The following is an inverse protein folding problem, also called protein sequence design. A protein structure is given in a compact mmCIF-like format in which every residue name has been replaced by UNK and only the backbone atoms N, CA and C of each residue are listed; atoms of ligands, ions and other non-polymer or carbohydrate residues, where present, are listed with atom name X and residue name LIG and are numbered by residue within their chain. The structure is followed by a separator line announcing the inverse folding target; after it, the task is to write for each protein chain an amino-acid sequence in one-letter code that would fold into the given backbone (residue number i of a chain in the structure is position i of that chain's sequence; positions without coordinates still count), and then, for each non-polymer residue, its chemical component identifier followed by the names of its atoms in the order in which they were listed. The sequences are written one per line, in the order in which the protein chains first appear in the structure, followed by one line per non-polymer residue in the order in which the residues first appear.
data_IF_852899455407
#
_entry.id   IF_852899455407
#
_cell.length_a   1.000
_cell.length_b   1.000
_cell.length_c   1.000
_cell.angle_alpha   90.00
_cell.angle_beta   90.00
_cell.angle_gamma   90.00
#
_symmetry.space_group_name_H-M   'P 1'
#
loop_
_entity.id
_entity.type
_entity.pdbx_description
1 polymer ?
#
# COMPACT_ATOMS: atom_id res chain seq x y z
N UNK A 1 56.68 -17.88 -32.96
CA UNK A 1 55.03 -17.98 -33.20
C UNK A 1 54.54 -17.18 -33.41
N UNK A 2 54.80 -15.70 -33.06
CA UNK A 2 54.60 -15.00 -34.71
C UNK A 2 53.24 -16.10 -35.25
N UNK A 3 52.23 -14.75 -35.78
CA UNK A 3 51.55 -14.81 -36.72
C UNK A 3 50.38 -13.50 -36.67
N UNK A 4 50.56 -12.39 -36.44
CA UNK A 4 50.23 -11.60 -37.95
C UNK A 4 49.41 -11.29 -38.31
N UNK A 5 48.63 -9.67 -37.85
CA UNK A 5 47.62 -9.06 -38.71
C UNK A 5 47.96 -9.53 -40.12
N UNK A 6 46.62 -9.35 -41.17
CA UNK A 6 46.76 -8.28 -42.40
C UNK A 6 45.41 -7.55 -42.47
N UNK A 7 46.59 -6.15 -43.08
CA UNK A 7 45.37 -4.80 -43.37
C UNK A 7 45.14 -5.53 -44.76
N UNK A 8 43.94 -4.63 -44.53
CA UNK A 8 43.30 -3.73 -46.09
C UNK A 8 41.91 -2.72 -45.79
N UNK A 9 42.28 -1.45 -45.77
CA UNK A 9 42.21 -0.39 -46.99
C UNK A 9 40.84 -0.23 -47.75
N UNK A 10 40.11 0.88 -47.40
CA UNK A 10 39.54 2.04 -48.18
C UNK A 10 38.20 1.50 -48.78
N UNK A 11 37.32 1.97 -48.56
CA UNK A 11 36.40 3.11 -49.42
C UNK A 11 35.27 4.05 -48.54
N UNK A 12 35.63 5.13 -49.45
CA UNK A 12 34.58 6.22 -49.53
C UNK A 12 33.15 6.05 -49.78
N UNK A 13 31.77 6.73 -49.15
CA UNK A 13 30.81 7.17 -49.62
C UNK A 13 30.50 7.53 -48.79
N UNK A 14 30.20 8.86 -48.93
CA UNK A 14 28.99 10.34 -48.60
C UNK A 14 27.81 10.32 -49.70
N UNK A 15 26.52 10.09 -48.89
CA UNK A 15 26.19 11.12 -49.69
C UNK A 15 24.98 12.02 -48.77
N UNK A 16 24.73 13.24 -48.46
CA UNK A 16 24.78 14.54 -49.41
C UNK A 16 22.74 14.47 -49.25
N UNK A 17 22.33 15.25 -47.99
CA UNK A 17 21.17 15.95 -48.34
C UNK A 17 20.11 15.81 -49.42
N UNK A 18 19.06 15.76 -49.21
CA UNK A 18 17.81 16.98 -50.72
C UNK A 18 16.87 16.79 -50.01
N UNK A 19 16.68 18.22 -49.05
CA UNK A 19 15.34 19.35 -48.63
C UNK A 19 14.47 19.17 -50.10
N UNK A 20 13.41 19.22 -50.11
CA UNK A 20 12.19 19.95 -51.08
C UNK A 20 11.08 20.09 -50.73
N UNK A 21 10.83 21.16 -50.46
CA UNK A 21 9.34 22.29 -50.08
C UNK A 21 8.39 21.81 -51.14
N UNK A 22 7.32 22.19 -50.49
CA UNK A 22 6.36 22.84 -51.38
C UNK A 22 4.85 21.65 -51.67
N UNK A 23 3.78 22.35 -51.37
CA UNK A 23 2.81 23.04 -50.90
C UNK A 23 1.35 23.03 -51.53
N UNK A 24 0.65 23.38 -50.33
CA UNK A 24 -0.67 23.96 -50.68
C UNK A 24 -2.14 22.85 -50.83
N UNK A 25 -2.81 22.79 -50.04
CA UNK A 25 -4.15 23.21 -50.32
C UNK A 25 -5.28 23.36 -49.34
N UNK A 26 -6.34 24.39 -48.99
CA UNK A 26 -7.12 24.47 -48.39
C UNK A 26 -8.79 22.96 -47.97
N UNK A 27 -8.58 23.08 -46.78
CA UNK A 27 -10.49 23.15 -47.16
C UNK A 27 -10.68 23.51 -45.60
N UNK A 28 -11.65 24.26 -45.70
CA UNK A 28 -12.40 25.26 -44.40
C UNK A 28 -13.46 24.32 -44.16
N UNK A 29 -13.76 23.39 -43.12
CA UNK A 29 -14.48 23.25 -42.70
C UNK A 29 -15.01 24.07 -41.04
N UNK A 30 -15.73 25.17 -41.54
CA UNK A 30 -16.65 25.94 -39.80
C UNK A 30 -17.38 24.98 -39.50
N UNK A 31 -17.12 24.42 -38.46
CA UNK A 31 -18.89 23.59 -37.80
C UNK A 31 -19.15 24.51 -36.59
N UNK A 32 -19.98 24.67 -36.77
CA UNK A 32 -21.25 25.93 -35.46
C UNK A 32 -21.14 25.15 -34.22
N UNK A 33 -21.11 26.60 -33.66
CA UNK A 33 -21.26 26.31 -31.91
C UNK A 33 -23.13 25.56 -32.10
N UNK A 34 -23.01 24.61 -31.42
CA UNK A 34 -24.53 24.62 -30.41
C UNK A 34 -24.32 24.57 -28.74
N UNK A 35 -24.38 25.98 -28.45
CA UNK A 35 -25.11 25.93 -26.88
C UNK A 35 -26.39 25.42 -26.77
N UNK A 36 -26.30 24.27 -26.13
CA UNK A 36 -27.78 23.55 -25.67
C UNK A 36 -27.57 24.17 -23.71
N UNK A 37 -27.99 25.29 -23.61
CA UNK A 37 -28.61 25.94 -22.41
C UNK A 37 -30.15 25.43 -22.15
N UNK A 38 -30.59 24.35 -21.39
CA UNK A 38 -32.14 24.03 -21.09
C UNK A 38 -32.07 23.68 -19.98
N UNK A 39 -32.70 25.18 -19.29
CA UNK A 39 -33.00 25.55 -17.29
C UNK A 39 -34.83 24.86 -17.74
N UNK A 40 -34.88 23.80 -16.95
CA UNK A 40 -36.09 24.08 -16.67
C UNK A 40 -36.55 23.41 -15.29
N UNK A 41 -37.10 23.72 -14.44
CA UNK A 41 -37.62 23.66 -12.98
C UNK A 41 -38.36 22.06 -13.01
N UNK A 42 -38.78 21.67 -11.83
CA UNK A 42 -39.85 21.36 -11.47
C UNK A 42 -40.13 19.98 -10.50
N UNK A 43 -40.46 19.88 -9.01
CA UNK A 43 -41.06 19.27 -8.19
C UNK A 43 -40.80 17.71 -8.06
N UNK A 44 -40.52 17.54 -6.60
CA UNK A 44 -40.81 17.13 -5.77
C UNK A 44 -42.14 15.91 -5.26
N UNK A 45 -41.31 15.35 -4.24
CA UNK A 45 -42.09 13.98 -3.66
C UNK A 45 -41.88 13.64 -2.33
N UNK A 46 -41.94 14.10 -1.39
CA UNK A 46 -41.84 14.14 -0.13
C UNK A 46 -42.50 12.51 0.26
N UNK A 47 -41.66 11.66 0.81
CA UNK A 47 -42.80 10.81 1.81
C UNK A 47 -42.06 9.95 3.08
N UNK A 48 -42.80 10.82 4.21
CA UNK A 48 -42.49 11.12 5.57
C UNK A 48 -43.45 9.54 5.84
N UNK A 49 -42.63 8.33 6.39
CA UNK A 49 -43.75 7.46 6.60
C UNK A 49 -44.08 7.84 8.56
N UNK A 50 -45.26 7.71 8.73
CA UNK A 50 -45.27 8.08 10.24
C UNK A 50 -45.87 6.77 11.64
N UNK A 51 -45.57 7.74 12.45
CA UNK A 51 -46.01 6.85 13.79
C UNK A 51 -47.11 6.13 14.38
N UNK A 52 -47.24 5.59 15.48
CA UNK A 52 -47.95 5.16 16.26
C UNK A 52 -48.74 3.54 16.64
N UNK A 53 -48.22 2.61 17.20
CA UNK A 53 -48.79 2.36 18.46
C UNK A 53 -50.11 2.53 18.81
N UNK A 54 -50.80 1.23 19.32
CA UNK A 54 -51.90 1.48 20.02
C UNK A 54 -51.83 0.04 20.64
N UNK A 55 -51.49 -0.93 21.79
CA UNK A 55 -52.11 -0.74 23.45
C UNK A 55 -53.54 -1.88 23.41
N UNK A 56 -53.31 -3.12 24.42
CA UNK A 56 -53.85 -2.74 25.24
C UNK A 56 -53.42 -3.97 26.01
N UNK A 57 -53.03 -3.54 27.52
CA UNK A 57 -53.45 -3.69 29.15
C UNK A 57 -55.12 -4.53 29.86
N UNK A 58 -55.31 -5.29 30.52
CA UNK A 58 -55.00 -4.89 31.45
C UNK A 58 -54.52 -5.53 32.98
N UNK A 59 -53.94 -4.74 34.12
CA UNK A 59 -54.22 -5.15 35.59
C UNK A 59 -55.25 -5.34 36.23
N UNK A 60 -55.71 -5.35 37.91
CA UNK A 60 -54.69 -5.59 39.27
C UNK A 60 -55.78 -6.55 40.16
N UNK A 61 -54.82 -7.02 40.65
CA UNK A 61 -55.12 -6.92 42.31
C UNK A 61 -54.29 -7.12 43.49
N UNK A 62 -53.36 -6.64 44.21
CA UNK A 62 -53.22 -6.39 45.74
C UNK A 62 -53.01 -8.02 47.02
N UNK A 63 -52.92 -7.25 48.32
CA UNK A 63 -51.74 -7.28 48.85
C UNK A 63 -51.38 -7.80 50.21
N UNK A 64 -50.16 -7.99 50.68
CA UNK A 64 -49.63 -7.91 51.70
C UNK A 64 -50.22 -8.86 52.91
N UNK A 65 -49.47 -9.11 54.28
CA UNK A 65 -48.08 -9.33 54.68
C UNK A 65 -47.75 -10.48 55.19
N UNK A 66 -46.52 -10.77 56.17
CA UNK A 66 -46.15 -11.15 57.47
C UNK A 66 -44.91 -11.34 57.94
N UNK A 67 -44.12 -10.58 58.21
CA UNK A 67 -43.00 -10.35 59.85
C UNK A 67 -42.06 -11.84 59.60
N UNK A 68 -40.81 -11.14 59.61
CA UNK A 68 -39.36 -11.05 60.27
C UNK A 68 -39.20 -12.01 61.41
N UNK A 69 -38.06 -12.96 62.10
CA UNK A 69 -36.85 -12.03 61.87
C UNK A 69 -35.57 -12.91 62.14
N UNK A 70 -34.49 -12.71 61.65
CA UNK A 70 -33.09 -13.11 62.69
C UNK A 70 -31.85 -13.68 61.57
N UNK A 71 -31.08 -12.92 61.69
CA UNK A 71 -29.96 -12.70 61.08
C UNK A 71 -28.90 -14.16 60.77
N UNK A 72 -27.85 -13.99 59.51
CA UNK A 72 -26.53 -14.10 59.56
C UNK A 72 -25.94 -13.21 59.13
N UNK A 73 -24.72 -12.14 59.33
CA UNK A 73 -24.01 -11.94 58.77
C UNK A 73 -22.95 -12.52 58.69
N UNK A 74 -22.55 -12.56 57.11
CA UNK A 74 -21.43 -13.28 56.77
C UNK A 74 -20.84 -11.68 56.13
N UNK A 75 -19.99 -11.12 56.42
CA UNK A 75 -18.64 -10.67 55.96
C UNK A 75 -18.61 -10.67 54.41
N UNK A 76 -19.28 -9.90 53.36
CA UNK A 76 -18.89 -9.48 52.33
C UNK A 76 -17.18 -9.47 52.62
N UNK A 77 -16.55 -10.25 52.16
CA UNK A 77 -15.23 -10.17 51.92
C UNK A 77 -14.67 -9.63 50.63
N UNK A 78 -14.27 -8.36 51.13
CA UNK A 78 -14.09 -7.19 49.93
C UNK A 78 -12.41 -8.17 49.69
N UNK A 79 -12.45 -8.92 48.57
CA UNK A 79 -11.68 -9.06 47.34
C UNK A 79 -11.15 -8.01 47.06
N UNK A 80 -9.89 -7.24 47.64
CA UNK A 80 -9.26 -6.56 47.45
C UNK A 80 -8.66 -6.76 45.93
N UNK A 81 -9.14 -6.42 44.36
CA UNK A 81 -8.62 -6.93 43.64
C UNK A 81 -7.45 -5.93 43.19
N UNK A 82 -6.05 -6.82 44.22
CA UNK A 82 -4.21 -6.25 43.84
C UNK A 82 -4.89 -5.92 42.02
N UNK A 83 -3.86 -5.31 41.48
CA UNK A 83 -4.44 -5.34 40.03
C UNK A 83 -3.26 -6.40 39.96
N UNK A 84 -3.79 -7.36 39.24
CA UNK A 84 -2.35 -8.95 39.13
C UNK A 84 -1.51 -8.44 38.54
N UNK A 85 -0.51 -8.57 39.17
CA UNK A 85 1.00 -8.56 38.89
C UNK A 85 1.74 -9.51 37.55
N UNK A 86 0.75 -10.63 36.99
CA UNK A 86 0.80 -11.09 35.94
C UNK A 86 0.38 -10.53 34.63
N UNK A 87 -0.29 -9.20 34.80
CA UNK A 87 -0.73 -8.64 33.48
C UNK A 87 0.50 -7.49 32.97
N UNK A 88 1.32 -7.06 33.99
CA UNK A 88 2.25 -6.53 33.85
C UNK A 88 3.66 -6.98 33.44
N UNK A 89 4.06 -8.17 33.73
CA UNK A 89 4.98 -9.43 33.53
C UNK A 89 5.05 -9.69 31.93
N UNK A 90 3.62 -9.52 31.47
CA UNK A 90 3.10 -10.39 29.93
C UNK A 90 3.47 -8.77 28.67
N UNK A 91 2.88 -7.99 29.84
CA UNK A 91 2.98 -6.74 29.10
C UNK A 91 4.25 -6.36 28.19
N UNK A 92 5.48 -6.62 29.47
CA UNK A 92 6.55 -6.21 29.24
C UNK A 92 7.26 -7.28 28.17
N UNK A 93 7.00 -8.12 28.30
CA UNK A 93 7.70 -9.15 27.51
C UNK A 93 7.27 -8.80 25.99
N UNK A 94 5.49 -8.76 25.74
CA UNK A 94 5.66 -8.29 24.19
C UNK A 94 5.89 -6.91 23.76
N UNK A 95 6.03 -5.92 24.68
CA UNK A 95 6.89 -4.38 24.09
C UNK A 95 8.50 -4.86 23.80
N UNK A 96 8.83 -6.45 24.22
CA UNK A 96 9.78 -6.41 23.73
C UNK A 96 10.46 -7.09 22.83
N UNK A 97 9.34 -8.00 22.54
CA UNK A 97 9.00 -8.70 21.24
C UNK A 97 8.84 -7.08 20.20
N UNK A 98 7.65 -6.49 20.43
CA UNK A 98 7.46 -5.66 19.32
C UNK A 98 9.11 -4.85 19.35
N UNK A 99 9.13 -3.82 20.11
CA UNK A 99 10.93 -3.47 19.68
C UNK A 99 11.54 -3.97 18.76
N UNK A 100 12.06 -5.07 19.04
CA UNK A 100 12.99 -6.26 18.35
C UNK A 100 11.93 -6.18 16.81
N UNK A 101 10.54 -6.19 16.61
CA UNK A 101 10.23 -6.26 15.33
C UNK A 101 10.24 -5.47 14.51
N UNK A 102 10.17 -4.28 15.52
CA UNK A 102 10.18 -2.74 14.88
C UNK A 102 11.40 -2.43 13.63
N UNK A 103 13.02 -2.93 14.90
CA UNK A 103 13.72 -3.03 14.66
C UNK A 103 14.32 -3.54 13.03
N UNK A 104 13.91 -4.76 12.71
CA UNK A 104 14.15 -5.99 12.15
C UNK A 104 13.28 -5.39 11.14
N UNK A 105 11.76 -5.22 10.81
CA UNK A 105 11.22 -4.25 9.92
C UNK A 105 12.16 -2.76 9.15
N UNK A 106 12.52 -2.42 10.29
CA UNK A 106 13.19 -1.07 9.97
C UNK A 106 14.58 -1.43 8.85
N UNK A 107 14.84 -1.99 9.45
CA UNK A 107 16.44 -2.98 8.55
C UNK A 107 16.03 -3.15 7.35
N UNK A 108 14.97 -3.86 7.10
CA UNK A 108 14.00 -4.43 6.05
C UNK A 108 13.67 -3.83 4.89
N UNK A 109 13.48 -2.45 5.50
CA UNK A 109 12.45 -1.53 4.67
C UNK A 109 13.36 -0.58 4.24
N UNK A 110 14.99 -0.55 5.12
CA UNK A 110 16.07 0.37 4.24
C UNK A 110 16.55 -0.47 3.47
N UNK A 111 16.80 -1.65 3.71
CA UNK A 111 17.56 -2.68 2.09
C UNK A 111 16.66 -2.59 0.79
N UNK A 112 14.96 -3.31 1.26
CA UNK A 112 14.34 -2.36 0.30
C UNK A 112 14.19 -1.19 -0.60
N UNK A 113 14.60 -0.30 0.51
CA UNK A 113 14.78 1.39 -0.61
C UNK A 113 15.96 1.50 -1.34
N UNK A 114 17.18 0.85 -0.43
CA UNK A 114 18.31 0.63 -1.62
C UNK A 114 18.48 -0.26 -2.64
N UNK A 115 17.90 -1.50 -2.64
CA UNK A 115 17.94 -2.00 -3.44
C UNK A 115 16.75 -2.05 -4.65
N UNK A 116 15.12 -1.08 -4.43
CA UNK A 116 14.38 -0.45 -5.76
C UNK A 116 15.33 0.59 -6.01
N UNK A 117 16.16 0.74 -6.13
CA UNK A 117 17.23 2.15 -5.96
C UNK A 117 16.36 3.33 -6.04
N UNK A 118 16.06 3.96 -5.15
CA UNK A 118 15.06 4.96 -4.73
C UNK A 118 16.02 6.15 -5.32
N UNK A 119 17.68 6.36 -4.92
CA UNK A 119 18.58 7.51 -5.54
C UNK A 119 18.19 7.83 -6.85
N UNK A 120 18.35 6.52 -7.80
CA UNK A 120 17.76 6.26 -9.17
C UNK A 120 16.73 7.00 -9.67
N UNK A 121 15.41 6.15 -8.95
CA UNK A 121 14.17 7.08 -9.13
C UNK A 121 14.02 8.40 -8.72
N UNK A 122 14.77 9.26 -7.71
CA UNK A 122 14.72 10.34 -7.66
C UNK A 122 15.48 11.43 -8.51
N UNK A 123 16.57 11.06 -9.37
CA UNK A 123 17.44 11.51 -10.40
C UNK A 123 16.06 11.72 -11.59
N UNK A 124 16.08 10.41 -11.71
CA UNK A 124 14.75 10.10 -12.68
C UNK A 124 13.24 11.20 -12.61
N UNK A 125 13.10 11.29 -11.75
CA UNK A 125 11.99 12.09 -11.62
C UNK A 125 12.25 13.85 -11.98
N UNK A 126 13.84 13.80 -11.30
CA UNK A 126 13.97 15.22 -11.21
C UNK A 126 14.15 15.63 -12.92
N UNK A 127 14.55 14.80 -13.83
CA UNK A 127 14.62 14.60 -15.14
C UNK A 127 13.32 14.80 -15.56
N UNK A 128 12.36 14.01 -15.32
CA UNK A 128 10.90 13.63 -16.21
C UNK A 128 10.07 15.14 -15.61
N UNK A 129 10.49 15.66 -14.28
CA UNK A 129 9.99 17.42 -14.06
C UNK A 129 10.65 18.34 -14.67
N UNK A 130 11.90 18.30 -15.34
CA UNK A 130 12.67 19.19 -15.90
C UNK A 130 11.92 18.98 -17.29
N UNK A 131 11.75 18.08 -18.12
CA UNK A 131 11.20 17.81 -19.39
C UNK A 131 9.94 18.07 -19.52
N UNK A 132 9.03 17.99 -18.33
CA UNK A 132 7.31 18.19 -18.45
C UNK A 132 7.53 19.73 -18.08
N UNK A 133 8.33 21.28 -17.76
CA UNK A 133 8.67 22.05 -17.09
C UNK A 133 8.45 22.41 -18.79
N UNK A 134 9.35 21.85 -20.12
CA UNK A 134 9.83 22.29 -20.93
C UNK A 134 7.99 22.77 -21.94
N UNK A 135 8.42 24.28 -22.37
CA UNK A 135 7.14 24.37 -23.22
C UNK A 135 6.98 23.98 -24.24
N UNK A 136 8.24 23.21 -25.14
CA UNK A 136 8.01 22.38 -26.74
C UNK A 136 7.60 21.33 -26.04
N UNK A 137 7.06 20.56 -24.50
CA UNK A 137 6.27 19.48 -24.74
C UNK A 137 5.13 19.02 -25.63
N UNK A 138 4.19 20.27 -25.21
CA UNK A 138 3.39 20.38 -26.08
C UNK A 138 2.95 20.58 -27.26
N UNK A 139 3.95 20.36 -28.07
CA UNK A 139 4.22 20.29 -29.42
C UNK A 139 4.03 18.86 -30.26
N UNK A 140 4.32 18.45 -29.29
CA UNK A 140 3.96 16.92 -29.62
C UNK A 140 3.17 15.96 -28.47
N UNK A 141 2.07 15.60 -28.74
CA UNK A 141 0.79 15.29 -27.98
C UNK A 141 1.15 13.67 -27.36
N UNK A 142 1.19 12.64 -27.90
CA UNK A 142 2.09 11.46 -28.10
C UNK A 142 3.11 11.86 -26.66
N UNK A 143 4.31 12.12 -27.00
CA UNK A 143 5.24 12.62 -26.46
C UNK A 143 5.04 13.12 -24.87
N UNK A 144 4.60 14.04 -24.73
CA UNK A 144 3.45 14.48 -23.52
C UNK A 144 3.07 13.50 -22.79
N UNK A 145 2.59 12.80 -23.72
CA UNK A 145 1.35 11.52 -22.78
C UNK A 145 2.52 10.53 -21.88
N UNK A 146 3.29 10.33 -22.71
CA UNK A 146 4.34 9.27 -22.56
C UNK A 146 5.37 9.84 -21.20
N UNK A 147 5.76 11.00 -21.08
CA UNK A 147 6.60 12.00 -20.23
C UNK A 147 5.34 12.07 -18.77
N UNK A 148 4.03 12.49 -19.06
CA UNK A 148 3.39 12.39 -17.75
C UNK A 148 3.26 11.12 -17.23
N UNK A 149 2.53 9.88 -18.04
CA UNK A 149 2.62 8.82 -17.28
C UNK A 149 3.91 7.95 -16.74
N UNK A 150 5.36 8.46 -17.21
CA UNK A 150 6.44 8.21 -16.76
C UNK A 150 6.51 8.80 -15.15
N UNK A 151 6.52 9.69 -15.28
CA UNK A 151 6.62 11.14 -14.20
C UNK A 151 5.32 10.35 -12.98
N UNK A 152 4.30 10.34 -13.26
CA UNK A 152 3.52 9.55 -12.03
C UNK A 152 3.63 8.45 -11.94
N UNK A 153 4.06 7.09 -12.44
CA UNK A 153 4.72 5.77 -12.37
C UNK A 153 6.02 6.08 -11.24
N UNK A 154 6.79 6.78 -11.60
CA UNK A 154 8.20 7.19 -10.64
C UNK A 154 7.70 8.01 -9.53
N UNK A 155 6.69 8.71 -9.19
CA UNK A 155 6.21 9.53 -8.06
C UNK A 155 5.71 8.33 -7.60
N UNK A 156 4.78 7.57 -8.12
CA UNK A 156 3.93 6.56 -7.26
C UNK A 156 4.54 5.35 -6.42
N UNK A 157 5.76 5.32 -7.07
CA UNK A 157 7.09 4.15 -6.43
C UNK A 157 7.66 4.97 -5.43
N UNK A 158 8.23 6.28 -5.50
CA UNK A 158 8.71 6.70 -3.90
C UNK A 158 7.72 7.06 -3.44
N UNK A 159 7.07 7.64 -3.97
CA UNK A 159 5.73 7.95 -2.31
C UNK A 159 5.39 6.39 -2.01
N UNK A 160 5.85 5.17 -2.60
CA UNK A 160 4.92 4.05 -1.86
C UNK A 160 6.35 3.55 -1.04
N UNK A 161 7.63 4.07 -1.50
CA UNK A 161 8.51 3.50 -0.63
C UNK A 161 8.81 4.48 0.58
N UNK A 162 8.49 5.79 0.56
CA UNK A 162 8.41 6.70 1.63
C UNK A 162 7.13 6.27 2.83
N UNK A 163 6.37 5.61 2.10
CA UNK A 163 5.02 5.63 2.84
C UNK A 163 5.47 3.91 3.84
N UNK A 164 5.97 3.30 3.20
CA UNK A 164 7.16 2.55 4.02
C UNK A 164 7.89 2.95 5.24
N UNK A 165 8.46 3.39 4.94
CA UNK A 165 9.69 4.42 5.95
C UNK A 165 8.94 5.28 6.94
N UNK A 166 7.76 6.08 6.72
CA UNK A 166 7.21 6.91 7.38
C UNK A 166 6.02 5.86 8.40
N UNK A 167 5.66 4.75 8.22
CA UNK A 167 4.97 3.29 9.21
C UNK A 167 6.04 3.04 9.80
N UNK A 168 7.32 2.84 9.64
CA UNK A 168 8.16 2.05 10.89
C UNK A 168 8.69 3.24 11.46
N UNK A 169 8.37 4.56 10.87
CA UNK A 169 9.43 5.84 12.35
C UNK A 169 8.08 6.11 12.87
N UNK A 170 6.66 5.66 12.66
CA UNK A 170 5.35 5.95 13.88
C UNK A 170 5.61 4.64 14.24
N UNK A 171 5.95 3.53 14.31
CA UNK A 171 5.78 2.70 14.92
C UNK A 171 6.70 2.37 16.20
N UNK A 172 8.07 3.26 15.67
CA UNK A 172 9.59 3.24 16.56
C UNK A 172 8.83 4.42 17.47
N UNK A 173 8.67 5.93 17.09
CA UNK A 173 8.21 6.63 18.00
C UNK A 173 6.85 6.25 19.01
N UNK A 174 6.06 5.41 18.16
CA UNK A 174 5.56 4.62 19.67
C UNK A 174 6.57 3.85 20.28
N UNK A 175 7.48 2.91 20.38
CA UNK A 175 7.93 2.20 21.01
C UNK A 175 8.96 3.13 21.91
N UNK A 176 9.31 4.08 21.68
CA UNK A 176 10.37 4.89 21.95
C UNK A 176 9.41 6.22 23.35
N UNK A 177 8.23 6.19 23.07
CA UNK A 177 7.05 6.86 23.86
C UNK A 177 7.05 6.10 25.13
N UNK A 178 7.13 4.89 24.95
CA UNK A 178 6.81 3.78 25.48
C UNK A 178 7.82 3.37 26.67
N UNK A 179 9.13 3.50 25.74
CA UNK A 179 10.38 3.29 26.91
C UNK A 179 10.43 4.35 27.71
N UNK A 180 10.27 6.15 27.55
CA UNK A 180 10.32 6.70 28.43
C UNK A 180 9.26 6.74 29.43
N UNK A 181 8.07 5.91 29.33
CA UNK A 181 7.41 6.52 30.22
C UNK A 181 7.17 4.95 31.36
N UNK A 182 6.86 5.39 32.35
CA UNK A 182 6.96 4.64 34.18
C UNK A 182 5.43 4.24 33.52
N UNK A 183 4.89 3.61 32.45
CA UNK A 183 3.33 2.86 32.60
C UNK A 183 3.25 2.25 31.15
N UNK A 184 3.24 1.10 30.71
CA UNK A 184 2.94 0.84 29.54
C UNK A 184 1.36 1.17 29.00
N UNK A 185 1.01 1.32 27.94
CA UNK A 185 -0.25 1.50 27.43
C UNK A 185 -0.17 0.47 26.71
N UNK A 186 -1.31 -0.47 26.69
CA UNK A 186 -1.41 -1.86 25.89
C UNK A 186 -2.36 -1.08 24.75
N UNK A 187 -2.75 -0.41 24.98
CA UNK A 187 -3.69 0.38 23.37
C UNK A 187 -2.87 0.58 22.24
N UNK A 188 -1.94 1.61 22.90
CA UNK A 188 -0.61 2.01 22.07
C UNK A 188 0.96 0.89 21.34
N UNK A 189 0.76 0.04 22.23
CA UNK A 189 1.14 -1.50 21.73
C UNK A 189 0.12 -1.91 20.76
N UNK A 190 -0.64 -2.19 21.03
CA UNK A 190 -1.44 -2.64 19.91
C UNK A 190 -1.30 -2.21 18.57
N UNK A 191 -1.71 -0.53 18.34
CA UNK A 191 -1.67 -0.04 17.41
C UNK A 191 -0.28 0.32 16.84
N UNK A 192 0.72 0.12 17.30
CA UNK A 192 2.41 -0.17 16.97
C UNK A 192 2.12 -1.37 16.46
N UNK A 193 1.94 -2.78 17.16
CA UNK A 193 2.18 -3.72 16.26
C UNK A 193 1.10 -4.33 15.37
N UNK A 194 0.00 -3.55 15.25
CA UNK A 194 -0.77 -3.13 13.97
C UNK A 194 -0.27 -2.63 12.71
N UNK A 195 0.34 -1.60 13.09
CA UNK A 195 1.23 -0.96 11.81
C UNK A 195 2.63 -1.75 11.34
N UNK A 196 3.13 -2.62 12.30
CA UNK A 196 4.17 -3.29 12.06
C UNK A 196 3.96 -5.01 10.92
N UNK A 197 2.55 -5.07 11.84
CA UNK A 197 1.57 -6.19 10.91
C UNK A 197 1.64 -5.75 9.36
N UNK A 198 0.90 -4.58 9.20
CA UNK A 198 0.24 -3.94 7.50
C UNK A 198 1.43 -3.80 6.90
N UNK A 199 2.30 -3.34 7.57
CA UNK A 199 3.31 -3.06 6.64
C UNK A 199 4.93 -3.84 6.22
N UNK A 200 4.85 -5.25 7.28
CA UNK A 200 5.02 -6.17 6.47
C UNK A 200 4.49 -6.79 5.62
N UNK A 201 3.19 -7.00 5.85
CA UNK A 201 2.27 -7.74 4.88
C UNK A 201 2.87 -6.57 3.39
N UNK A 202 2.59 -5.57 3.34
CA UNK A 202 2.68 -4.85 2.41
C UNK A 202 4.12 -4.63 1.86
N UNK A 203 5.45 -4.79 2.71
CA UNK A 203 6.84 -5.71 2.15
C UNK A 203 6.31 -7.02 1.58
N UNK A 204 5.81 -7.62 1.74
CA UNK A 204 5.53 -8.94 1.21
C UNK A 204 5.13 -8.79 -0.18
N UNK A 205 4.34 -8.10 0.08
CA UNK A 205 3.61 -7.97 -1.73
C UNK A 205 4.13 -7.21 -2.48
N UNK A 206 5.11 -6.16 -1.94
CA UNK A 206 6.26 -5.54 -2.62
C UNK A 206 7.65 -6.55 -3.36
N UNK A 207 8.00 -6.91 -2.47
CA UNK A 207 8.86 -7.89 -3.16
C UNK A 207 8.69 -8.91 -4.00
N UNK A 208 7.35 -9.73 -3.92
CA UNK A 208 6.78 -10.49 -4.31
C UNK A 208 6.20 -9.97 -6.27
N UNK A 209 5.56 -8.52 -6.44
CA UNK A 209 5.77 -8.19 -7.58
C UNK A 209 6.44 -7.63 -7.83
N UNK A 210 7.94 -7.58 -7.44
CA UNK A 210 9.70 -7.48 -7.79
C UNK A 210 9.94 -8.87 -8.32
N UNK A 211 9.86 -10.15 -7.67
CA UNK A 211 10.25 -11.21 -8.29
C UNK A 211 9.39 -11.48 -9.24
N UNK A 212 7.98 -11.11 -9.75
CA UNK A 212 7.13 -11.34 -10.64
C UNK A 212 6.75 -10.79 -11.69
N UNK A 213 7.85 -9.53 -12.10
CA UNK A 213 8.28 -8.68 -12.94
C UNK A 213 8.41 -9.55 -14.77
N UNK A 214 8.61 -10.59 -14.31
CA UNK A 214 8.77 -11.16 -16.26
C UNK A 214 7.75 -11.03 -17.04
N UNK A 215 7.95 -11.49 -18.12
CA UNK A 215 6.77 -11.31 -19.21
C UNK A 215 5.67 -12.24 -19.11
N UNK A 216 6.15 -13.48 -18.57
CA UNK A 216 5.08 -14.36 -18.48
C UNK A 216 4.84 -14.97 -17.20
N UNK A 217 4.84 -14.32 -16.03
CA UNK A 217 4.71 -14.31 -14.89
C UNK A 217 3.09 -14.52 -14.37
N UNK A 218 2.49 -13.83 -15.36
CA UNK A 218 0.67 -14.01 -15.38
C UNK A 218 0.32 -15.26 -15.79
N UNK A 219 1.45 -15.63 -16.44
CA UNK A 219 0.93 -17.30 -17.31
C UNK A 219 0.94 -18.37 -16.51
N UNK A 220 -0.04 -19.14 -16.60
CA UNK A 220 -0.04 -20.56 -16.07
C UNK A 220 1.69 -21.55 -15.99
N UNK A 221 2.05 -21.59 -14.88
CA UNK A 221 2.93 -22.54 -14.99
C UNK A 221 2.89 -23.88 -15.55
N UNK A 222 3.38 -24.87 -16.35
CA UNK A 222 3.37 -25.96 -16.75
C UNK A 222 4.60 -26.87 -16.26
N UNK A 223 4.18 -27.41 -14.51
CA UNK A 223 5.37 -28.30 -14.03
C UNK A 223 5.75 -29.47 -14.22
N UNK A 224 6.93 -29.58 -15.45
CA UNK A 224 6.94 -31.49 -15.42
C UNK A 224 8.08 -32.23 -14.95
N UNK A 225 7.91 -33.06 -13.86
CA UNK A 225 8.85 -33.49 -13.06
C UNK A 225 9.13 -34.89 -13.32
N UNK A 226 10.52 -35.12 -13.83
CA UNK A 226 11.00 -36.27 -14.97
C UNK A 226 11.98 -36.56 -13.89
N UNK A 227 11.36 -38.02 -13.56
CA UNK A 227 12.45 -39.18 -12.75
C UNK A 227 14.12 -39.26 -13.41
N UNK A 228 15.24 -38.56 -12.47
CA UNK A 228 16.23 -38.79 -12.83
C UNK A 228 16.95 -40.09 -13.29
N UNK A 229 18.40 -40.63 -13.71
CA UNK A 229 18.39 -41.94 -14.29
C UNK A 229 19.05 -42.60 -12.56
N UNK A 230 18.37 -43.33 -12.01
CA UNK A 230 18.08 -44.10 -10.88
C UNK A 230 17.25 -45.18 -10.26
N UNK A 231 16.75 -45.73 -11.53
CA UNK A 231 15.87 -46.87 -11.18
C UNK A 231 14.95 -46.96 -10.41
N UNK A 232 14.41 -47.72 -9.11
CA UNK A 232 13.58 -47.80 -8.73
C UNK A 232 13.77 -46.97 -6.99
N UNK A 233 14.87 -46.36 -7.18
CA UNK A 233 15.47 -45.57 -5.91
C UNK A 233 14.72 -43.87 -6.12
N UNK A 234 14.94 -43.85 -7.93
CA UNK A 234 14.63 -42.46 -7.94
C UNK A 234 13.12 -42.73 -8.52
N UNK A 235 12.09 -43.44 -7.69
CA UNK A 235 10.49 -43.32 -7.99
C UNK A 235 10.22 -42.71 -6.69
N UNK A 236 10.91 -42.91 -5.39
CA UNK A 236 10.46 -43.00 -3.77
C UNK A 236 10.57 -41.34 -4.07
N UNK A 237 10.91 -40.29 -5.00
CA UNK A 237 10.61 -38.99 -4.65
C UNK A 237 9.48 -38.20 -5.41
N UNK A 238 8.82 -38.65 -4.66
CA UNK A 238 7.48 -37.74 -5.11
C UNK A 238 6.68 -37.91 -3.88
#
# INVERSE_FOLDING_TARGET
MECLNPHLSHAHHVPRTCSSSSSSSSSSARRALRLFSFHTTSLRTKRLFPSSSFLSSPNPRNPSPLSLPVQLATSRSQSSVKPSTDIAEWAMQDFYALRKDVEATAERVDEIRISAGLEQLEADLAVLEKKSADSSLWDDPSKAQEILLALTDVKEKIKLLNDFESQVEEAKTIVNLTEESESIDAGLLEEASKIIRELNNALDRYELTQLLAGPYDKEGAVINITAGAGGTDAQVCI
#
